data_IF_577761058170
#
_entry.id   IF_577761058170
#
_cell.length_a   1.000
_cell.length_b   1.000
_cell.length_c   1.000
_cell.angle_alpha   90.00
_cell.angle_beta   90.00
_cell.angle_gamma   90.00
#
_symmetry.space_group_name_H-M   'P 1'
#
loop_
_entity.id
_entity.type
_entity.pdbx_description
1 polymer ?
#
# COMPACT_ATOMS: atom_id res chain seq x y z
N UNK A 1 -12.33 15.78 10.86
CA UNK A 1 -11.72 14.98 10.01
C UNK A 1 -12.81 13.64 9.98
N UNK A 2 -13.34 13.54 8.95
CA UNK A 2 -14.23 12.38 8.30
C UNK A 2 -13.90 11.85 7.06
N UNK A 3 -13.04 10.77 7.58
CA UNK A 3 -12.59 9.38 7.02
C UNK A 3 -13.24 8.61 6.43
N UNK A 4 -13.40 8.38 4.84
CA UNK A 4 -14.22 6.91 4.41
C UNK A 4 -13.06 6.13 4.08
N UNK A 5 -13.06 5.26 3.91
CA UNK A 5 -12.58 3.85 3.43
C UNK A 5 -12.87 3.26 1.91
N UNK A 6 -12.67 3.31 1.04
CA UNK A 6 -13.20 2.85 -0.19
C UNK A 6 -12.10 1.43 -0.32
N UNK A 7 -12.89 0.30 -0.91
CA UNK A 7 -12.37 -0.61 -1.96
C UNK A 7 -12.62 -0.18 -3.48
N UNK A 8 -11.45 0.66 -4.25
CA UNK A 8 -11.62 1.14 -5.32
C UNK A 8 -12.47 0.12 -6.86
N UNK A 9 -13.37 0.26 -7.13
CA UNK A 9 -14.27 -0.39 -8.02
C UNK A 9 -14.57 0.72 -9.46
N UNK A 10 -14.22 1.80 -8.86
CA UNK A 10 -15.08 2.98 -10.07
C UNK A 10 -13.43 3.80 -10.57
N UNK A 11 -13.68 4.18 -11.57
CA UNK A 11 -12.48 4.96 -12.26
C UNK A 11 -12.08 5.95 -11.28
N UNK A 12 -13.45 6.72 -10.83
CA UNK A 12 -13.06 7.79 -9.96
C UNK A 12 -12.19 7.68 -8.72
N UNK A 13 -12.36 6.43 -8.34
CA UNK A 13 -12.06 5.75 -6.94
C UNK A 13 -10.07 5.64 -7.41
N UNK A 14 -9.85 4.87 -8.41
CA UNK A 14 -8.98 4.44 -9.00
C UNK A 14 -7.73 6.23 -9.11
N UNK A 15 -8.77 7.27 -9.89
CA UNK A 15 -8.00 8.17 -9.87
C UNK A 15 -7.51 8.75 -8.29
N UNK A 16 -8.54 8.77 -7.72
CA UNK A 16 -8.27 9.20 -6.19
C UNK A 16 -7.00 8.41 -5.81
N UNK A 17 -6.50 7.05 -5.83
CA UNK A 17 -5.63 6.76 -5.56
C UNK A 17 -4.39 6.55 -6.59
N UNK A 18 -4.29 7.27 -7.36
CA UNK A 18 -3.35 7.99 -8.13
C UNK A 18 -2.95 8.73 -7.85
N UNK A 19 -3.73 9.79 -7.12
CA UNK A 19 -3.89 11.48 -7.33
C UNK A 19 -2.87 11.34 -5.80
N UNK A 20 -3.31 10.27 -4.98
CA UNK A 20 -2.42 10.52 -3.73
C UNK A 20 -1.36 9.95 -3.70
N UNK A 21 -1.08 9.17 -5.26
CA UNK A 21 0.84 8.62 -4.95
C UNK A 21 1.37 10.10 -5.74
N UNK A 22 0.78 10.65 -6.74
CA UNK A 22 1.59 11.47 -7.75
C UNK A 22 1.93 12.67 -6.20
N UNK A 23 0.96 13.05 -5.58
CA UNK A 23 1.14 14.21 -4.98
C UNK A 23 1.91 13.87 -3.44
N UNK A 24 1.91 12.64 -3.30
CA UNK A 24 2.28 11.81 -1.77
C UNK A 24 4.33 11.32 -1.98
N UNK A 25 4.20 11.00 -3.62
CA UNK A 25 5.79 10.79 -3.94
C UNK A 25 5.95 10.97 -5.12
N UNK A 26 5.57 11.42 -5.97
CA UNK A 26 6.11 12.05 -7.68
C UNK A 26 6.70 13.47 -7.18
N UNK A 27 5.74 14.04 -6.70
CA UNK A 27 6.12 15.36 -5.86
C UNK A 27 7.14 15.39 -5.17
N UNK A 28 6.75 15.27 -3.76
CA UNK A 28 7.80 14.87 -2.90
C UNK A 28 9.10 14.28 -2.61
N UNK A 29 9.42 13.07 -3.82
CA UNK A 29 10.74 13.00 -3.94
C UNK A 29 11.14 13.01 -5.61
N UNK A 30 10.83 13.71 -6.07
CA UNK A 30 11.01 14.10 -8.00
C UNK A 30 11.23 12.71 -8.54
N UNK A 31 10.05 12.00 -8.23
CA UNK A 31 9.99 10.63 -9.08
C UNK A 31 9.49 10.67 -10.63
N UNK A 32 9.97 10.38 -11.46
CA UNK A 32 8.97 10.42 -12.81
C UNK A 32 7.65 9.69 -12.77
N UNK A 33 6.36 9.67 -13.26
CA UNK A 33 5.44 9.68 -13.33
C UNK A 33 5.82 7.65 -13.69
N UNK A 34 6.69 7.48 -14.93
CA UNK A 34 6.54 6.31 -15.62
C UNK A 34 7.40 5.42 -14.19
N UNK A 35 8.14 5.58 -13.09
CA UNK A 35 8.82 4.89 -12.32
C UNK A 35 7.78 4.38 -11.20
N UNK A 36 7.09 5.42 -11.15
CA UNK A 36 5.76 5.41 -9.94
C UNK A 36 4.78 4.48 -10.14
N UNK A 37 4.28 4.63 -11.48
CA UNK A 37 3.52 3.08 -11.93
C UNK A 37 4.26 3.01 -13.06
N UNK A 38 3.68 1.41 -12.95
CA UNK A 38 4.79 0.50 -13.31
C UNK A 38 3.50 -0.88 -13.83
N UNK A 39 4.31 -1.94 -14.47
CA UNK A 39 3.37 -3.37 -14.72
C UNK A 39 2.40 -3.78 -13.81
N UNK A 40 2.48 -3.55 -12.55
CA UNK A 40 1.52 -4.06 -11.64
C UNK A 40 0.20 -3.18 -11.43
N UNK A 41 -0.32 -1.26 -12.08
CA UNK A 41 -0.91 -1.02 -12.03
C UNK A 41 -1.62 -1.07 -13.48
N UNK A 42 -2.89 -2.43 -13.25
CA UNK A 42 -3.05 -3.11 -14.39
C UNK A 42 -4.38 -3.52 -13.53
N UNK A 43 -5.49 -4.05 -14.36
CA UNK A 43 -6.56 -4.64 -14.58
C UNK A 43 -6.81 -5.30 -13.31
N UNK A 44 -6.04 -6.14 -12.61
CA UNK A 44 -5.64 -7.70 -11.52
C UNK A 44 -5.36 -6.88 -9.96
N UNK A 45 -4.73 -5.75 -10.18
CA UNK A 45 -4.30 -4.80 -8.98
C UNK A 45 -5.52 -4.20 -8.21
N UNK A 46 -5.94 -4.48 -7.71
CA UNK A 46 -6.94 -4.17 -6.36
C UNK A 46 -6.04 -2.55 -5.56
N UNK A 47 -6.77 -1.73 -5.63
CA UNK A 47 -6.93 -0.20 -4.56
C UNK A 47 -7.65 0.42 -3.64
N UNK A 48 -7.11 0.66 -2.73
CA UNK A 48 -7.43 1.33 -1.70
C UNK A 48 -7.40 2.60 -1.19
N UNK A 49 -8.42 3.02 -1.18
CA UNK A 49 -8.41 4.75 -0.75
C UNK A 49 -8.83 4.99 0.45
N UNK A 50 -8.86 6.39 0.55
CA UNK A 50 -9.25 6.82 1.75
C UNK A 50 -9.15 8.27 1.54
N UNK A 51 -10.97 8.59 2.04
CA UNK A 51 -11.31 10.02 1.71
C UNK A 51 -11.35 10.90 2.63
N UNK A 52 -11.39 11.94 2.79
CA UNK A 52 -10.98 13.24 3.95
C UNK A 52 -12.02 14.26 3.33
N UNK A 53 -13.76 13.95 4.14
CA UNK A 53 -14.69 15.19 3.60
C UNK A 53 -14.68 14.92 1.41
N UNK A 54 -14.39 13.53 1.03
CA UNK A 54 -14.64 13.34 -0.14
C UNK A 54 -13.39 13.24 -1.28
N UNK A 55 -12.29 13.93 -0.47
CA UNK A 55 -10.94 14.06 -1.48
C UNK A 55 -10.10 12.80 -0.59
N UNK A 56 -9.24 12.28 -1.54
CA UNK A 56 -8.35 11.46 -1.30
C UNK A 56 -7.03 11.89 -0.52
N UNK A 57 -6.88 10.72 0.73
CA UNK A 57 -5.59 11.34 1.21
C UNK A 57 -4.89 10.24 1.40
N UNK A 58 -4.70 8.96 1.07
CA UNK A 58 -4.31 7.98 1.91
C UNK A 58 -4.39 6.58 0.71
N UNK A 59 -3.29 5.95 0.04
CA UNK A 59 -3.84 4.55 -0.47
C UNK A 59 -2.82 3.92 -0.76
N UNK A 60 -3.03 2.73 -0.85
CA UNK A 60 -2.08 1.73 -1.02
C UNK A 60 -2.75 0.63 -2.00
N UNK A 61 -1.52 0.10 -2.56
CA UNK A 61 -1.89 -1.51 -3.48
C UNK A 61 -1.61 -2.63 -3.59
N UNK A 62 -2.52 -3.55 -3.77
CA UNK A 62 -2.55 -5.05 -3.25
C UNK A 62 -2.16 -6.05 -4.79
N UNK A 63 -1.75 -6.84 -5.23
CA UNK A 63 -1.60 -7.83 -6.11
C UNK A 63 -1.17 -9.68 -5.83
N UNK A 64 -1.97 -10.48 -6.56
CA UNK A 64 -1.40 -11.50 -6.62
C UNK A 64 0.70 -11.39 -6.69
N UNK A 65 1.27 -12.55 -5.41
CA UNK A 65 2.33 -12.62 -5.89
C UNK A 65 2.78 -13.95 -6.18
N UNK A 66 1.53 -15.06 -5.52
CA UNK A 66 1.45 -16.27 -6.36
C UNK A 66 0.22 -16.93 -5.34
N UNK A 67 -0.13 -18.13 -5.21
CA UNK A 67 -1.74 -18.73 -5.36
C UNK A 67 -2.10 -18.39 -3.79
N UNK A 68 -1.00 -18.55 -2.80
CA UNK A 68 -1.37 -18.15 -1.59
C UNK A 68 -0.59 -16.53 -1.18
N UNK A 69 0.21 -15.75 -1.66
CA UNK A 69 0.24 -14.58 -0.91
C UNK A 69 -0.09 -13.54 -2.00
N UNK A 70 -0.50 -12.53 -1.41
CA UNK A 70 -0.22 -11.03 -2.01
C UNK A 70 0.66 -10.00 -1.90
N UNK A 71 0.42 -9.27 -2.36
CA UNK A 71 1.63 -7.84 -2.20
C UNK A 71 1.13 -6.92 -1.81
N UNK A 72 1.28 -6.05 -0.90
CA UNK A 72 0.91 -4.91 -0.28
C UNK A 72 1.86 -4.09 -0.82
N UNK A 73 1.58 -2.48 -1.47
CA UNK A 73 2.99 -1.75 -1.89
C UNK A 73 2.50 -0.37 -2.15
N UNK A 74 2.65 0.33 -2.68
CA UNK A 74 2.58 1.72 -2.50
C UNK A 74 1.88 2.34 -1.34
N UNK A 75 2.21 2.32 -0.33
CA UNK A 75 1.48 2.71 0.66
C UNK A 75 1.79 4.36 1.21
N UNK A 76 1.17 5.42 1.06
CA UNK A 76 1.41 6.71 0.69
C UNK A 76 -0.32 7.34 1.37
N UNK A 77 0.64 8.35 2.61
CA UNK A 77 -0.29 9.19 3.05
C UNK A 77 0.42 10.30 2.71
N UNK A 78 -0.64 11.44 2.63
CA UNK A 78 -0.29 12.84 1.98
C UNK A 78 0.39 13.54 3.25
N UNK A 79 1.44 14.38 3.12
CA UNK A 79 2.35 14.12 4.22
C UNK A 79 1.33 15.52 4.94
N UNK A 80 0.28 16.17 4.88
CA UNK A 80 -0.59 17.28 6.27
C UNK A 80 -1.69 16.84 6.45
N UNK A 81 -1.61 14.70 5.84
CA UNK A 81 -2.53 13.95 7.09
C UNK A 81 -1.85 12.80 8.04
N UNK A 82 -0.02 13.17 7.79
CA UNK A 82 0.53 12.01 8.30
C UNK A 82 0.27 12.07 9.69
N UNK A 83 0.70 10.96 10.63
CA UNK A 83 0.83 11.06 11.82
C UNK A 83 -0.63 10.90 12.72
N UNK A 84 -1.33 10.67 11.84
CA UNK A 84 -3.36 10.33 12.33
C UNK A 84 -3.55 8.63 11.93
N UNK A 85 -2.25 7.70 11.69
CA UNK A 85 -2.85 6.67 11.43
C UNK A 85 -3.58 6.27 10.50
N UNK A 86 -3.45 6.65 8.96
CA UNK A 86 -3.87 6.23 8.24
C UNK A 86 -2.97 5.54 8.05
N UNK A 87 -2.20 5.42 7.54
CA UNK A 87 -1.21 4.13 6.85
C UNK A 87 -1.50 3.16 7.46
N UNK A 88 -1.78 2.90 8.81
CA UNK A 88 -2.11 1.68 9.10
C UNK A 88 -3.81 1.32 8.73
N UNK A 89 -4.47 2.06 8.80
CA UNK A 89 -5.87 1.98 8.38
C UNK A 89 -5.87 1.86 6.88
N UNK A 90 -5.13 2.07 6.08
CA UNK A 90 -4.95 0.97 4.59
C UNK A 90 -4.75 0.38 4.42
N UNK A 91 -3.28 -0.36 5.51
CA UNK A 91 -3.14 -1.79 5.66
C UNK A 91 -4.19 -2.21 5.48
N UNK A 92 -5.12 -2.05 7.24
CA UNK A 92 -6.02 -3.13 7.84
C UNK A 92 -6.80 -3.32 6.52
N UNK A 93 -7.23 -2.50 5.75
CA UNK A 93 -8.37 -2.46 5.10
C UNK A 93 -7.66 -3.58 3.79
N UNK A 94 -6.96 -3.12 3.46
CA UNK A 94 -6.15 -4.03 2.21
C UNK A 94 -5.87 -5.86 3.16
N UNK A 95 -5.23 -5.68 4.23
CA UNK A 95 -5.23 -7.18 4.48
C UNK A 95 -6.51 -8.12 4.82
N UNK A 96 -7.67 -7.35 5.54
CA UNK A 96 -9.22 -8.13 5.25
C UNK A 96 -9.55 -8.09 3.70
N UNK A 97 -9.61 -7.03 2.61
CA UNK A 97 -9.32 -7.57 1.67
C UNK A 97 -8.98 -8.72 0.93
N UNK A 98 -7.47 -8.97 1.31
CA UNK A 98 -6.75 -10.22 0.49
C UNK A 98 -7.47 -11.27 1.68
N UNK A 99 -7.64 -11.30 2.74
CA UNK A 99 -8.06 -12.53 3.25
C UNK A 99 -9.45 -13.14 2.80
N UNK A 100 -10.36 -11.83 2.48
CA UNK A 100 -11.52 -12.35 1.77
C UNK A 100 -11.36 -12.87 0.56
N UNK A 101 -10.03 -12.37 -0.36
CA UNK A 101 -9.95 -13.25 -1.44
C UNK A 101 -9.50 -14.42 -1.62
N UNK A 102 -8.75 -14.97 -0.28
CA UNK A 102 -8.85 -16.19 0.39
C UNK A 102 -6.99 -16.52 -0.07
N UNK A 103 -6.22 -15.39 0.20
CA UNK A 103 -4.91 -15.44 0.33
C UNK A 103 -4.70 -15.63 1.90
N UNK A 104 -3.49 -16.48 2.20
CA UNK A 104 -2.99 -16.99 3.47
C UNK A 104 -1.67 -16.19 3.78
N UNK A 105 -1.08 -15.13 3.31
CA UNK A 105 0.61 -14.53 3.62
C UNK A 105 -0.06 -13.31 2.78
N UNK A 106 0.68 -12.32 3.35
CA UNK A 106 1.34 -10.73 2.70
C UNK A 106 2.65 -10.51 2.83
N UNK A 107 3.44 -10.23 1.75
CA UNK A 107 4.33 -9.83 1.78
C UNK A 107 4.68 -8.40 1.50
N UNK A 108 5.42 -7.40 2.12
CA UNK A 108 5.60 -6.30 1.63
C UNK A 108 7.44 -5.93 1.30
N UNK A 109 7.33 -4.62 0.22
CA UNK A 109 8.69 -4.47 0.21
C UNK A 109 8.82 -3.30 0.94
N UNK A 110 9.34 -3.50 2.13
CA UNK A 110 9.33 -2.23 3.12
C UNK A 110 10.87 -0.98 2.67
N UNK A 111 10.48 0.16 2.79
CA UNK A 111 11.94 1.21 2.93
C UNK A 111 11.97 0.97 4.20
N UNK A 112 13.36 0.72 4.02
CA UNK A 112 14.59 1.16 5.76
C UNK A 112 13.96 1.60 6.15
N UNK A 113 13.52 2.83 6.35
CA UNK A 113 12.82 3.89 7.29
C UNK A 113 11.41 3.32 7.77
N UNK A 114 10.74 2.37 7.22
CA UNK A 114 9.10 2.25 7.34
C UNK A 114 9.23 0.71 7.96
N UNK A 115 10.25 0.33 8.26
CA UNK A 115 10.83 -1.54 8.94
C UNK A 115 9.80 -1.24 9.90
N UNK A 116 9.71 -0.16 11.06
CA UNK A 116 8.93 -0.30 12.03
C UNK A 116 7.60 0.08 12.21
N UNK A 117 7.32 0.48 11.34
CA UNK A 117 6.02 0.53 11.05
C UNK A 117 5.31 -0.59 10.88
N UNK A 118 5.65 -1.77 9.97
CA UNK A 118 4.78 -2.48 9.77
C UNK A 118 5.54 -4.15 10.73
N UNK A 119 6.52 -3.66 11.29
CA UNK A 119 6.96 -4.26 12.58
C UNK A 119 5.46 -4.69 13.61
N UNK A 120 4.61 -3.04 13.70
CA UNK A 120 3.90 -2.96 14.87
C UNK A 120 2.70 -3.39 14.27
N UNK A 121 2.43 -3.44 13.08
CA UNK A 121 1.26 -4.20 12.01
C UNK A 121 1.45 -5.57 12.01
N UNK A 122 2.38 -6.49 12.48
CA UNK A 122 2.82 -8.03 12.71
C UNK A 122 3.57 -8.48 11.43
N UNK A 123 4.42 -7.72 11.14
CA UNK A 123 5.52 -7.89 9.56
C UNK A 123 6.67 -8.18 10.52
N UNK A 124 7.33 -8.94 9.91
CA UNK A 124 8.29 -9.77 9.68
C UNK A 124 9.07 -9.79 9.05
N UNK A 125 10.73 -9.19 8.86
CA UNK A 125 11.77 -9.25 8.06
C UNK A 125 12.26 -10.87 7.54
N UNK A 126 12.11 -11.10 6.04
CA UNK A 126 12.41 -12.34 5.43
C UNK A 126 13.76 -12.05 4.83
N UNK A 127 14.81 -12.70 6.10
CA UNK A 127 15.87 -12.07 5.67
C UNK A 127 16.80 -10.66 5.50
N UNK A 128 17.62 -10.63 5.28
CA UNK A 128 18.68 -8.91 5.06
C UNK A 128 19.10 -8.59 4.24
N UNK A 129 18.65 -9.23 2.97
CA UNK A 129 19.42 -8.08 2.01
C UNK A 129 18.26 -7.07 1.67
N UNK A 130 19.04 -6.21 1.18
CA UNK A 130 18.18 -4.93 0.56
C UNK A 130 17.57 -5.28 -1.18
N UNK A 131 16.97 -4.59 -1.23
CA UNK A 131 16.47 -5.25 -2.87
C UNK A 131 15.87 -3.44 -3.13
N UNK A 132 15.81 -3.14 -4.23
CA UNK A 132 14.86 -2.15 -5.07
C UNK A 132 13.71 -2.01 -5.08
N UNK A 133 12.83 -1.21 -4.64
CA UNK A 133 11.37 -1.40 -5.09
C UNK A 133 11.36 0.57 -5.58
N UNK A 134 11.40 0.33 -6.85
CA UNK A 134 11.00 1.48 -7.52
C UNK A 134 12.29 2.72 -7.49
N UNK A 135 12.25 3.06 -6.62
CA UNK A 135 13.38 4.35 -6.86
C UNK A 135 13.89 4.33 -5.22
N UNK A 136 13.46 3.25 -4.56
CA UNK A 136 14.08 2.84 -3.00
C UNK A 136 14.77 1.77 -2.78
N UNK A 137 15.26 1.63 -1.62
CA UNK A 137 16.21 0.44 -1.07
C UNK A 137 15.02 -0.13 0.06
N UNK A 138 14.63 -1.15 -0.58
CA UNK A 138 13.78 -2.12 0.36
C UNK A 138 14.59 -3.10 1.10
N UNK A 139 13.62 -3.56 1.86
CA UNK A 139 13.71 -4.84 2.64
C UNK A 139 12.23 -5.44 2.66
N UNK A 140 12.56 -7.11 2.39
CA UNK A 140 10.81 -7.95 2.35
C UNK A 140 10.73 -8.06 3.35
N UNK A 141 9.53 -7.67 3.95
CA UNK A 141 8.63 -8.18 5.25
C UNK A 141 7.37 -9.04 4.72
N UNK A 142 7.15 -10.14 5.63
CA UNK A 142 5.88 -11.09 5.24
C UNK A 142 5.18 -11.27 7.02
N UNK A 143 3.59 -11.64 6.71
CA UNK A 143 2.77 -11.60 7.98
C UNK A 143 2.13 -13.03 7.21
N UNK A 144 1.68 -13.85 8.37
CA UNK A 144 0.54 -14.84 7.54
C UNK A 144 -0.35 -14.34 8.70
N UNK A 145 -1.37 -14.77 7.98
CA UNK A 145 -2.89 -14.23 8.22
C UNK A 145 -3.10 -16.02 9.11
N UNK A 146 -3.73 -15.32 10.00
CA UNK A 146 -4.89 -16.10 10.93
C UNK A 146 -6.12 -16.22 10.29
N UNK A 147 -6.19 -17.48 10.13
CA UNK A 147 -7.68 -17.80 9.83
C UNK A 147 -8.41 -18.10 10.97
N UNK A 148 -9.60 -17.07 11.16
CA UNK A 148 -10.27 -17.38 12.20
C UNK A 148 -11.21 -18.21 12.37
#
# INVERSE_FOLDING_TARGET
MDIKVLRAEEEWQRAGAYSVRIQGMNRQHHIPLREEFDEHDCDGTKYIVLLDDGYPVATCRFYELNAKCATIGRVVVLPEYRGQKLGAKVVHEAEAWIAECGYTEIAIDSRLEAVGFYEKLGYKLVGDDVVKSGAFDCVQMKKVLTSS
#
